data_IF_181213152324
#
_entry.id   IF_181213152324
#
_cell.length_a   1.000
_cell.length_b   1.000
_cell.length_c   1.000
_cell.angle_alpha   90.00
_cell.angle_beta   90.00
_cell.angle_gamma   90.00
#
_symmetry.space_group_name_H-M   'P 1'
#
loop_
_entity.id
_entity.type
_entity.pdbx_description
1 polymer ?
#
# COMPACT_ATOMS: atom_id res chain seq x y z
N UNK A 1 -41.05 -17.80 -0.85
CA UNK A 1 -40.38 -18.13 0.39
C UNK A 1 -39.29 -18.88 -0.07
N UNK A 2 -38.25 -19.22 0.81
CA UNK A 2 -36.85 -19.52 0.43
C UNK A 2 -35.45 -18.19 0.67
N UNK A 3 -35.63 -17.15 1.00
CA UNK A 3 -34.67 -17.32 2.47
C UNK A 3 -33.14 -17.12 2.39
N UNK A 4 -33.03 -16.13 1.78
CA UNK A 4 -31.45 -15.72 2.29
C UNK A 4 -31.21 -15.50 3.30
N UNK A 5 -30.53 -16.18 3.82
CA UNK A 5 -29.68 -16.26 5.42
C UNK A 5 -28.63 -16.05 5.72
N UNK A 6 -28.51 -14.98 6.66
CA UNK A 6 -27.11 -14.32 7.19
C UNK A 6 -26.23 -14.11 6.28
N UNK A 7 -26.17 -12.80 6.01
CA UNK A 7 -25.43 -11.57 5.09
C UNK A 7 -24.15 -11.74 7.10
N UNK A 8 -23.10 -12.77 6.60
CA UNK A 8 -22.56 -12.27 8.04
C UNK A 8 -21.53 -11.39 7.64
N UNK A 9 -21.47 -10.01 8.35
CA UNK A 9 -21.11 -8.61 8.59
C UNK A 9 -19.84 -9.44 8.66
N UNK A 10 -18.49 -9.81 8.28
CA UNK A 10 -17.19 -9.33 8.67
C UNK A 10 -17.69 -8.38 9.01
N UNK A 11 -17.36 -7.66 10.46
CA UNK A 11 -16.88 -6.36 10.80
C UNK A 11 -15.50 -6.20 10.26
N UNK A 12 -15.70 -5.02 9.48
CA UNK A 12 -14.14 -4.65 8.70
C UNK A 12 -13.92 -4.06 10.00
N UNK A 13 -12.69 -4.51 11.33
CA UNK A 13 -12.27 -4.12 12.58
C UNK A 13 -11.75 -2.55 11.73
N UNK A 14 -12.03 -1.86 12.32
CA UNK A 14 -10.84 -0.49 11.96
C UNK A 14 -9.29 -1.31 13.06
N UNK A 15 -8.47 -1.39 12.15
CA UNK A 15 -6.95 -2.23 12.61
C UNK A 15 -6.12 -1.47 13.52
N UNK A 16 -6.64 -0.04 13.86
CA UNK A 16 -5.92 0.89 14.59
C UNK A 16 -6.67 -0.02 15.81
N UNK A 17 -8.00 0.28 16.06
CA UNK A 17 -8.55 -0.08 16.99
C UNK A 17 -8.81 -1.18 17.97
N UNK A 18 -8.44 -2.31 16.99
CA UNK A 18 -7.84 -3.40 17.44
C UNK A 18 -6.56 -3.32 18.37
N UNK A 19 -5.56 -2.31 17.83
CA UNK A 19 -3.62 -2.89 18.09
C UNK A 19 -4.21 -2.13 19.27
N UNK A 20 -4.63 -0.65 19.72
CA UNK A 20 -4.91 0.08 20.29
C UNK A 20 -5.61 -0.37 21.88
N UNK A 21 -6.86 -1.35 21.23
CA UNK A 21 -7.62 -2.40 22.44
C UNK A 21 -6.92 -3.23 23.04
N UNK A 22 -6.01 -3.72 22.61
CA UNK A 22 -4.98 -4.93 22.99
C UNK A 22 -4.10 -3.93 24.03
N UNK A 23 -3.45 -3.06 23.63
CA UNK A 23 -2.61 -2.22 24.29
C UNK A 23 -3.46 -2.03 25.48
N UNK A 24 -4.30 -1.35 24.96
CA UNK A 24 -5.35 -1.26 26.91
C UNK A 24 -6.03 -2.28 27.79
N UNK A 25 -5.74 -3.37 26.65
CA UNK A 25 -6.02 -4.65 27.72
C UNK A 25 -4.55 -5.06 28.21
N UNK A 26 -3.44 -5.21 27.72
CA UNK A 26 -2.14 -5.24 28.24
C UNK A 26 -1.80 -4.14 29.47
N UNK A 27 -2.32 -2.91 29.40
CA UNK A 27 -2.42 -2.36 30.52
C UNK A 27 -3.37 -2.89 31.96
N UNK A 28 -4.57 -3.04 31.47
CA UNK A 28 -5.31 -3.08 32.80
C UNK A 28 -5.24 -5.26 32.96
N UNK A 29 -4.25 -5.80 32.44
CA UNK A 29 -3.64 -6.91 32.00
C UNK A 29 -2.55 -6.70 33.57
N UNK A 30 -2.12 -5.83 33.59
CA UNK A 30 -0.60 -5.30 34.61
C UNK A 30 -1.28 -4.70 35.99
N UNK A 31 -2.29 -4.03 35.97
CA UNK A 31 -2.78 -3.92 37.25
C UNK A 31 -4.07 -4.76 37.78
N UNK A 32 -4.41 -5.80 37.25
CA UNK A 32 -4.52 -7.26 37.68
C UNK A 32 -3.47 -8.69 37.85
N UNK A 33 -2.87 -8.39 37.43
CA UNK A 33 -1.44 -9.29 38.13
C UNK A 33 -1.01 -9.36 39.12
N UNK A 34 -1.37 -10.22 39.85
CA UNK A 34 -0.43 -10.24 41.17
C UNK A 34 0.81 -10.97 41.65
N UNK A 35 1.51 -11.08 39.78
CA UNK A 35 2.66 -11.34 39.59
C UNK A 35 3.60 -10.41 37.99
N UNK A 36 4.47 -9.75 38.61
CA UNK A 36 5.51 -9.52 37.79
C UNK A 36 4.62 -7.90 37.08
N UNK A 37 3.65 -7.54 38.14
CA UNK A 37 2.81 -6.11 37.38
C UNK A 37 4.03 -5.33 36.99
N UNK A 38 5.10 -4.21 37.11
CA UNK A 38 5.69 -3.53 36.77
C UNK A 38 6.08 -3.83 35.49
N UNK A 39 6.12 -5.25 34.81
CA UNK A 39 7.28 -5.63 33.83
C UNK A 39 5.75 -5.74 32.79
N UNK A 40 4.68 -6.12 32.90
CA UNK A 40 3.47 -6.21 32.51
C UNK A 40 2.66 -4.31 31.81
N UNK A 41 3.11 -3.84 33.03
CA UNK A 41 2.61 -2.39 32.62
C UNK A 41 3.26 -1.47 32.53
N UNK A 42 4.92 -1.84 32.39
CA UNK A 42 5.82 -1.02 31.29
C UNK A 42 5.96 -1.97 29.81
N UNK A 43 5.46 -2.93 29.45
CA UNK A 43 4.67 -3.91 28.40
C UNK A 43 3.68 -3.07 27.79
N UNK A 44 2.69 -3.13 28.38
CA UNK A 44 1.22 -2.12 28.22
C UNK A 44 1.56 -0.63 27.83
N UNK A 45 2.10 -0.18 28.37
CA UNK A 45 2.71 1.79 28.32
C UNK A 45 3.51 1.75 27.29
N UNK A 46 4.56 1.29 27.15
CA UNK A 46 5.58 0.74 25.98
C UNK A 46 4.32 0.52 24.31
N UNK A 47 3.66 -0.64 24.08
CA UNK A 47 2.48 -0.89 23.08
C UNK A 47 1.59 0.37 23.37
N UNK A 48 1.69 0.68 24.63
CA UNK A 48 0.31 1.76 23.84
C UNK A 48 0.84 3.24 23.10
N UNK A 49 1.82 3.72 24.02
CA UNK A 49 2.60 4.89 22.72
C UNK A 49 3.17 4.57 21.57
N UNK A 50 3.50 3.12 21.37
CA UNK A 50 3.60 2.89 20.06
C UNK A 50 2.63 2.45 19.73
N UNK A 51 1.67 2.33 19.91
CA UNK A 51 0.35 2.09 18.58
C UNK A 51 -0.35 3.80 18.36
N UNK A 52 -0.04 4.63 19.52
CA UNK A 52 -0.65 5.78 19.04
C UNK A 52 0.54 6.64 18.00
N UNK A 53 1.52 6.24 18.51
CA UNK A 53 3.02 7.12 17.62
C UNK A 53 2.65 6.17 16.14
N UNK A 54 2.48 5.17 16.44
CA UNK A 54 2.12 4.31 15.08
C UNK A 54 1.27 5.09 13.81
N UNK A 55 -0.12 5.00 14.47
CA UNK A 55 -1.16 5.74 14.29
C UNK A 55 -1.03 7.34 13.83
N UNK A 56 -0.30 8.07 14.66
CA UNK A 56 -0.25 9.28 14.46
C UNK A 56 1.49 9.78 13.08
N UNK A 57 1.87 8.56 13.05
CA UNK A 57 2.81 8.28 11.42
C UNK A 57 1.79 8.11 10.81
N UNK A 58 1.59 6.99 10.08
CA UNK A 58 0.52 7.10 9.46
C UNK A 58 -0.29 8.32 9.22
N UNK A 59 -0.86 8.93 9.54
CA UNK A 59 -1.78 10.21 9.70
C UNK A 59 -1.09 11.13 9.54
N UNK A 60 0.34 11.13 9.64
CA UNK A 60 0.99 12.82 9.81
C UNK A 60 1.64 12.82 7.94
N UNK A 61 1.78 11.28 7.51
CA UNK A 61 2.33 10.94 5.96
C UNK A 61 1.78 11.50 5.35
N UNK A 62 0.09 11.77 5.57
CA UNK A 62 -0.96 12.36 4.31
C UNK A 62 -1.78 13.58 4.89
N UNK A 63 -1.36 14.11 6.07
CA UNK A 63 -2.82 15.31 6.50
C UNK A 63 -1.36 16.15 7.00
N UNK A 64 -1.46 17.23 7.33
CA UNK A 64 -0.59 18.52 7.93
C UNK A 64 -1.40 18.37 9.32
N UNK A 65 -0.09 18.23 10.44
CA UNK A 65 -0.62 18.64 11.77
C UNK A 65 -0.39 19.16 12.19
N UNK A 66 -1.30 20.33 12.93
CA UNK A 66 -0.27 21.34 13.17
C UNK A 66 0.45 21.21 14.50
N UNK A 67 1.71 21.72 14.82
CA UNK A 67 3.04 21.89 15.22
C UNK A 67 3.79 20.70 15.73
N UNK A 68 3.23 19.65 14.35
CA UNK A 68 4.00 18.85 14.05
C UNK A 68 4.93 18.84 12.64
N UNK A 69 5.86 19.47 12.83
CA UNK A 69 7.29 19.49 11.79
C UNK A 69 7.64 18.18 11.20
N UNK A 70 7.25 18.11 10.11
CA UNK A 70 7.32 17.09 9.03
C UNK A 70 5.90 16.36 8.57
N UNK A 71 4.81 17.18 9.05
CA UNK A 71 3.32 16.49 8.94
C UNK A 71 3.20 16.56 7.29
N UNK A 72 2.18 16.06 6.47
CA UNK A 72 2.30 15.92 5.08
C UNK A 72 3.04 15.66 4.16
N UNK A 73 3.95 15.05 4.32
CA UNK A 73 5.33 14.55 3.71
C UNK A 73 4.78 14.40 2.13
N UNK A 74 3.75 13.52 2.33
CA UNK A 74 3.94 12.62 1.22
C UNK A 74 2.89 13.67 0.07
N UNK A 75 2.07 14.53 0.86
CA UNK A 75 1.25 15.81 -0.45
C UNK A 75 2.75 16.80 -0.56
N UNK A 76 3.55 17.56 0.48
CA UNK A 76 4.74 18.18 0.22
C UNK A 76 5.40 17.50 -1.10
N UNK A 77 5.69 16.58 -1.37
CA UNK A 77 6.38 15.63 -2.02
C UNK A 77 5.78 15.08 -3.15
N UNK A 78 4.85 15.20 -3.43
CA UNK A 78 4.22 14.34 -4.10
C UNK A 78 4.63 14.16 -6.15
N UNK A 79 4.57 15.78 -6.22
CA UNK A 79 5.50 15.77 -7.77
C UNK A 79 6.88 15.45 -7.93
N UNK A 80 7.82 15.26 -6.71
CA UNK A 80 8.96 14.55 -6.67
C UNK A 80 8.93 12.92 -6.24
N UNK A 81 7.90 12.74 -6.04
CA UNK A 81 7.81 11.29 -5.98
C UNK A 81 7.46 10.90 -6.89
N UNK A 82 6.00 11.43 -7.41
CA UNK A 82 5.62 10.95 -9.57
C UNK A 82 6.38 10.85 -10.20
N UNK A 83 7.39 11.69 -10.27
CA UNK A 83 8.61 12.26 -11.43
C UNK A 83 10.10 10.80 -10.54
N UNK A 84 10.30 10.65 -9.62
CA UNK A 84 11.14 9.58 -9.54
C UNK A 84 10.51 8.12 -9.48
N UNK A 85 9.07 7.44 -9.51
CA UNK A 85 8.63 6.74 -9.89
C UNK A 85 8.97 6.47 -11.18
N UNK A 86 8.17 7.46 -11.83
CA UNK A 86 8.17 7.64 -13.37
C UNK A 86 9.85 6.90 -13.96
N UNK A 87 11.19 7.87 -13.60
CA UNK A 87 12.25 7.44 -13.89
C UNK A 87 12.69 5.95 -13.21
N UNK A 88 12.25 5.83 -12.48
CA UNK A 88 12.23 3.89 -11.88
C UNK A 88 11.34 3.44 -12.72
N UNK A 89 10.76 3.73 -13.21
CA UNK A 89 9.82 2.65 -14.07
C UNK A 89 10.30 2.27 -15.45
N UNK A 90 10.78 3.59 -16.01
CA UNK A 90 11.31 3.88 -17.40
C UNK A 90 12.83 2.96 -17.34
N UNK A 91 13.50 3.37 -16.45
CA UNK A 91 14.62 3.06 -16.21
C UNK A 91 15.17 1.43 -15.99
N UNK A 92 13.92 0.70 -15.29
CA UNK A 92 14.22 -0.61 -14.72
C UNK A 92 13.28 -1.61 -15.14
N UNK A 93 12.45 -1.23 -15.38
CA UNK A 93 11.56 -2.14 -15.72
C UNK A 93 11.10 -2.06 -17.47
N UNK A 94 11.31 -1.03 -17.91
CA UNK A 94 11.07 -1.04 -19.68
C UNK A 94 12.85 -0.80 -20.25
N UNK A 95 13.37 -1.55 -19.86
CA UNK A 95 14.93 -1.71 -20.19
C UNK A 95 14.40 -2.88 -21.89
N UNK A 96 15.34 -2.11 -22.36
CA UNK A 96 15.62 -2.76 -24.59
C UNK A 96 15.39 -4.66 -23.64
N UNK A 97 16.51 -5.37 -22.43
CA UNK A 97 16.51 -6.21 -22.48
C UNK A 97 15.19 -7.00 -21.58
N UNK A 98 14.55 -6.27 -20.77
CA UNK A 98 13.42 -6.50 -20.26
C UNK A 98 12.44 -6.35 -20.79
N UNK A 99 12.28 -5.67 -22.22
CA UNK A 99 10.91 -5.53 -23.15
C UNK A 99 10.98 -6.73 -23.65
N UNK A 100 12.14 -7.22 -24.45
CA UNK A 100 12.86 -7.94 -25.46
C UNK A 100 12.57 -9.50 -24.73
N UNK A 101 13.13 -9.71 -23.27
CA UNK A 101 13.05 -10.48 -22.66
C UNK A 101 11.00 -11.27 -22.60
N UNK A 102 10.25 -9.52 -21.85
CA UNK A 102 8.91 -10.14 -22.06
C UNK A 102 8.23 -10.44 -23.10
N UNK A 103 8.50 -9.96 -24.64
CA UNK A 103 8.19 -10.28 -25.81
C UNK A 103 8.75 -11.79 -26.08
N UNK A 104 9.74 -12.56 -26.03
CA UNK A 104 10.26 -13.70 -26.08
C UNK A 104 9.40 -14.58 -25.18
N UNK A 105 8.88 -14.42 -24.12
CA UNK A 105 8.57 -15.15 -23.58
C UNK A 105 6.81 -15.22 -24.36
N UNK A 106 6.48 -14.23 -24.55
CA UNK A 106 4.89 -14.19 -24.87
C UNK A 106 5.46 -14.80 -26.23
N UNK A 107 5.92 -15.08 -27.22
CA UNK A 107 6.30 -15.46 -28.47
C UNK A 107 5.94 -17.25 -28.29
N UNK A 108 6.02 -17.68 -27.39
CA UNK A 108 5.53 -19.13 -27.72
C UNK A 108 4.40 -19.22 -28.12
N UNK A 109 3.41 -18.29 -28.00
CA UNK A 109 1.94 -18.08 -28.29
C UNK A 109 1.87 -17.45 -29.78
N UNK A 110 2.66 -16.32 -30.12
CA UNK A 110 2.74 -15.51 -30.84
C UNK A 110 3.30 -16.27 -32.32
N UNK A 111 4.67 -17.18 -32.32
CA UNK A 111 5.54 -17.60 -33.09
C UNK A 111 4.96 -18.40 -33.96
N UNK A 112 3.60 -19.03 -34.02
CA UNK A 112 3.22 -19.73 -35.22
C UNK A 112 2.87 -19.10 -36.43
N UNK A 113 3.21 -17.56 -36.31
CA UNK A 113 2.10 -16.74 -37.36
C UNK A 113 2.61 -15.08 -38.03
N UNK A 114 3.69 -14.69 -37.26
CA UNK A 114 3.77 -13.33 -37.28
C UNK A 114 5.19 -13.11 -37.45
N UNK A 115 5.89 -12.39 -38.65
CA UNK A 115 7.28 -11.61 -38.96
C UNK A 115 7.40 -10.24 -38.61
N UNK A 116 8.21 -10.26 -37.53
CA UNK A 116 8.77 -9.31 -36.59
C UNK A 116 9.64 -8.10 -36.90
N UNK A 117 9.78 -7.92 -38.53
CA UNK A 117 9.93 -6.32 -38.68
C UNK A 117 9.28 -5.32 -38.69
N UNK A 118 8.07 -5.06 -38.97
CA UNK A 118 7.84 -3.56 -38.99
C UNK A 118 6.65 -3.65 -37.79
N UNK A 119 6.89 -4.60 -36.83
CA UNK A 119 5.76 -4.46 -35.56
C UNK A 119 6.30 -3.24 -34.70
N UNK A 120 7.91 -3.53 -34.30
CA UNK A 120 8.09 -2.39 -33.09
C UNK A 120 7.72 -0.95 -33.33
N UNK A 121 7.70 -0.25 -34.64
CA UNK A 121 7.27 0.64 -34.82
C UNK A 121 5.47 1.29 -35.01
N UNK A 122 4.67 0.27 -34.11
CA UNK A 122 3.78 0.56 -34.22
C UNK A 122 3.19 0.34 -32.20
N UNK A 123 4.24 0.14 -31.60
CA UNK A 123 3.88 -0.01 -30.84
C UNK A 123 3.40 0.85 -29.81
N UNK A 124 2.62 1.72 -29.36
CA UNK A 124 2.25 2.82 -28.94
C UNK A 124 2.27 2.78 -27.19
N UNK A 125 3.78 3.30 -26.84
CA UNK A 125 4.01 2.99 -25.12
C UNK A 125 3.22 3.76 -24.28
N UNK A 126 2.85 5.13 -25.14
CA UNK A 126 1.54 6.10 -24.22
C UNK A 126 -0.22 4.99 -24.26
N UNK A 127 -0.05 4.65 -24.58
CA UNK A 127 -1.39 3.53 -24.55
C UNK A 127 -1.21 2.44 -23.26
N UNK A 128 -0.13 1.92 -23.57
CA UNK A 128 0.43 0.85 -22.66
C UNK A 128 0.88 1.36 -21.30
N UNK A 129 1.06 2.53 -20.92
CA UNK A 129 1.45 3.64 -19.68
C UNK A 129 -0.32 3.82 -19.11
N UNK A 130 -0.83 4.83 -20.15
CA UNK A 130 -2.29 4.92 -19.78
C UNK A 130 -2.79 3.98 -19.35
N UNK A 131 -2.95 2.37 -19.63
CA UNK A 131 -3.38 1.60 -18.90
C UNK A 131 -2.48 0.98 -17.69
N UNK A 132 -1.74 0.45 -17.22
CA UNK A 132 -0.69 0.56 -16.39
C UNK A 132 -1.09 2.17 -15.05
N UNK A 133 -1.41 3.05 -15.30
CA UNK A 133 -1.71 3.78 -14.64
C UNK A 133 -3.16 3.89 -14.08
N UNK A 134 -4.30 3.37 -15.39
CA UNK A 134 -5.34 2.78 -14.84
C UNK A 134 -5.22 1.41 -14.24
N UNK A 135 -4.61 0.83 -14.26
CA UNK A 135 -4.85 -0.27 -13.36
C UNK A 135 -3.89 -0.13 -11.88
N UNK A 136 -2.74 0.51 -11.47
CA UNK A 136 -2.99 1.19 -10.69
C UNK A 136 -3.90 1.98 -9.96
N UNK A 137 -4.56 2.68 -10.31
CA UNK A 137 -5.24 3.56 -9.77
C UNK A 137 -6.57 3.06 -9.35
N UNK A 138 -6.95 1.67 -10.37
CA UNK A 138 -8.04 0.93 -9.91
C UNK A 138 -7.66 -0.18 -8.52
N UNK A 139 -5.88 -0.38 -8.74
CA UNK A 139 -5.77 -1.62 -7.67
C UNK A 139 -5.85 -0.66 -5.96
N UNK A 140 -5.58 -1.22 -4.93
CA UNK A 140 -5.46 -0.78 -3.68
C UNK A 140 -4.74 0.55 -3.34
N UNK A 141 -3.87 0.60 -4.64
CA UNK A 141 -3.24 1.86 -4.30
C UNK A 141 -4.01 3.34 -4.97
N UNK A 142 -4.97 3.31 -5.79
CA UNK A 142 -5.48 4.22 -6.09
C UNK A 142 -6.69 4.85 -4.68
N UNK A 143 -6.56 3.71 -4.44
CA UNK A 143 -7.82 4.45 -2.53
C UNK A 143 -6.69 5.03 -2.04
N UNK A 144 -5.54 4.98 -2.02
CA UNK A 144 -4.35 5.22 -0.92
C UNK A 144 -3.47 7.05 -1.51
N UNK A 145 -4.21 6.82 -2.62
CA UNK A 145 -3.37 8.32 -3.49
C UNK A 145 -4.78 9.21 -3.65
N UNK A 146 -5.54 9.07 -3.36
CA UNK A 146 -6.85 10.05 -3.17
C UNK A 146 -7.72 10.18 -4.62
N UNK A 147 -7.68 9.36 -5.61
CA UNK A 147 -9.36 9.32 -6.15
C UNK A 147 -10.19 8.51 -5.95
#
# INVERSE_FOLDING_TARGET
>A
VHTHKDEGATRDMNKSLATNLISVACIAAGFLSPVHNELILTVGLFATSGAITNWLAVHMLFEKVPLLYGSGVIPNRFEEFKAAIHNLIMGQFFTMENVAGFFEAQTEEIARAFNPEPVVEVINYDRIFDGFLEAVVQSQFGSMLGF
#
